data_IF_765235159354
#
_entry.id   IF_765235159354
#
_cell.length_a   1.000
_cell.length_b   1.000
_cell.length_c   1.000
_cell.angle_alpha   90.00
_cell.angle_beta   90.00
_cell.angle_gamma   90.00
#
_symmetry.space_group_name_H-M   'P 1'
#
loop_
_entity.id
_entity.type
_entity.pdbx_description
1 polymer ?
#
# COMPACT_ATOMS: atom_id res chain seq x y z
N UNK A 1 -23.43 5.43 10.18
CA UNK A 1 -23.12 4.54 8.84
C UNK A 1 -23.30 3.77 9.99
N UNK A 2 -24.39 2.79 9.45
CA UNK A 2 -25.21 1.06 9.89
C UNK A 2 -24.97 0.22 8.86
N UNK A 3 -24.83 -0.87 9.38
CA UNK A 3 -25.45 -2.54 8.45
C UNK A 3 -26.52 -3.32 9.26
N UNK A 4 -27.21 -3.62 8.40
CA UNK A 4 -28.07 -4.76 8.84
C UNK A 4 -27.26 -6.45 8.76
N UNK A 5 -26.06 -6.58 8.10
CA UNK A 5 -25.57 -7.77 7.83
C UNK A 5 -24.68 -8.78 8.91
N UNK A 6 -25.74 -9.52 9.06
CA UNK A 6 -25.24 -10.45 10.54
C UNK A 6 -23.76 -10.91 10.96
N UNK A 7 -23.30 -11.02 9.81
CA UNK A 7 -21.31 -11.57 9.76
C UNK A 7 -20.87 -10.49 9.97
N UNK A 8 -21.20 -9.48 9.87
CA UNK A 8 -20.33 -7.96 10.20
C UNK A 8 -20.73 -7.48 11.92
N UNK A 9 -22.10 -7.66 11.89
CA UNK A 9 -22.15 -6.91 13.48
C UNK A 9 -21.52 -8.13 14.60
N UNK A 10 -21.80 -9.33 14.22
CA UNK A 10 -21.29 -10.71 14.59
C UNK A 10 -19.85 -10.57 15.50
N UNK A 11 -18.67 -10.14 14.04
CA UNK A 11 -17.51 -10.11 14.02
C UNK A 11 -16.96 -8.78 14.75
N UNK A 12 -18.33 -7.28 14.54
CA UNK A 12 -17.50 -6.37 15.10
C UNK A 12 -18.11 -6.51 17.00
N UNK A 13 -18.84 -7.44 17.65
CA UNK A 13 -19.24 -7.58 18.84
C UNK A 13 -18.21 -8.64 19.55
N UNK A 14 -17.35 -9.68 18.53
CA UNK A 14 -16.32 -10.47 19.38
C UNK A 14 -15.16 -9.79 19.55
N UNK A 15 -14.92 -8.74 18.29
CA UNK A 15 -13.42 -7.63 18.30
C UNK A 15 -13.88 -6.55 19.39
N UNK A 16 -14.85 -6.02 19.47
CA UNK A 16 -15.46 -5.15 20.38
C UNK A 16 -15.13 -5.36 22.22
N UNK A 17 -15.68 -7.05 22.28
CA UNK A 17 -15.20 -7.95 23.49
C UNK A 17 -14.20 -8.11 23.55
N UNK A 18 -13.11 -8.28 22.87
CA UNK A 18 -11.95 -8.49 22.95
C UNK A 18 -10.89 -7.61 23.24
N UNK A 19 -11.11 -6.64 22.49
CA UNK A 19 -10.44 -5.34 22.31
C UNK A 19 -10.89 -4.74 23.51
N UNK A 20 -12.10 -3.86 23.83
CA UNK A 20 -12.41 -3.45 25.24
C UNK A 20 -12.69 -2.05 25.16
N UNK A 21 -12.97 -0.95 23.75
CA UNK A 21 -12.65 0.23 23.32
C UNK A 21 -14.03 1.22 24.14
N UNK A 22 -13.22 2.63 24.69
CA UNK A 22 -14.16 3.48 25.32
C UNK A 22 -15.38 3.59 24.60
N UNK A 23 -15.02 3.93 23.27
CA UNK A 23 -15.26 4.24 21.77
C UNK A 23 -15.56 3.96 21.07
N UNK A 24 -16.92 4.00 19.96
CA UNK A 24 -16.84 2.94 18.61
C UNK A 24 -17.06 3.73 17.77
N UNK A 25 -16.76 3.92 16.39
CA UNK A 25 -16.98 5.22 15.46
C UNK A 25 -16.48 4.52 14.03
N UNK A 26 -17.82 4.30 13.21
CA UNK A 26 -17.57 3.95 11.52
C UNK A 26 -17.18 5.29 11.14
N UNK A 27 -15.98 4.87 10.13
CA UNK A 27 -15.92 5.92 8.98
C UNK A 27 -16.50 5.63 7.94
N UNK A 28 -17.24 6.74 7.55
CA UNK A 28 -18.19 7.19 6.81
C UNK A 28 -17.17 7.54 5.29
N UNK A 29 -15.95 7.97 5.20
CA UNK A 29 -15.70 8.69 3.94
C UNK A 29 -16.14 9.63 3.73
N UNK A 30 -16.40 10.79 4.53
CA UNK A 30 -16.81 11.74 4.25
C UNK A 30 -15.66 12.76 4.67
N UNK A 31 -15.35 14.20 3.51
CA UNK A 31 -14.44 15.02 4.15
C UNK A 31 -14.61 15.26 5.68
N UNK A 32 -15.61 15.77 6.22
CA UNK A 32 -16.02 16.36 7.64
C UNK A 32 -15.60 15.47 8.40
N UNK A 33 -15.84 14.17 8.53
CA UNK A 33 -14.99 13.05 9.05
C UNK A 33 -13.51 13.03 9.30
N UNK A 34 -13.08 13.29 8.34
CA UNK A 34 -11.39 13.55 7.72
C UNK A 34 -10.90 14.55 8.71
N UNK A 35 -11.79 15.63 8.09
CA UNK A 35 -11.00 16.15 8.88
C UNK A 35 -11.37 16.99 10.02
N UNK A 36 -11.71 16.10 10.89
CA UNK A 36 -12.27 16.32 12.62
C UNK A 36 -11.09 15.36 13.00
N UNK A 37 -10.63 13.85 12.47
CA UNK A 37 -10.05 13.13 12.68
C UNK A 37 -8.66 13.54 12.49
N UNK A 38 -8.15 14.84 11.26
CA UNK A 38 -7.09 15.29 11.14
C UNK A 38 -6.70 16.19 11.99
N UNK A 39 -7.34 17.36 12.51
CA UNK A 39 -7.42 17.58 13.84
C UNK A 39 -7.43 17.17 15.36
N UNK A 40 -8.29 16.03 15.47
CA UNK A 40 -7.71 15.26 16.55
C UNK A 40 -6.33 14.91 16.46
N UNK A 41 -5.59 14.07 15.16
CA UNK A 41 -4.19 13.71 15.19
C UNK A 41 -3.20 14.45 15.61
N UNK A 42 -3.24 15.48 15.04
CA UNK A 42 -2.44 16.57 15.14
C UNK A 42 -3.05 17.74 16.92
N UNK A 43 -3.70 17.21 17.28
CA UNK A 43 -3.64 18.18 19.06
C UNK A 43 -3.47 16.40 19.62
N UNK A 44 -3.69 15.45 19.42
CA UNK A 44 -2.56 14.50 19.85
C UNK A 44 -1.32 14.47 19.66
N UNK A 45 -0.98 14.93 18.80
CA UNK A 45 0.14 14.75 18.19
C UNK A 45 1.23 13.70 17.52
N UNK A 46 0.06 13.16 17.04
CA UNK A 46 0.33 11.63 16.15
C UNK A 46 0.76 12.03 14.79
N UNK A 47 0.55 13.00 14.55
CA UNK A 47 0.73 13.90 12.95
C UNK A 47 0.84 15.45 13.20
N UNK A 48 1.92 15.65 12.24
CA UNK A 48 2.13 16.98 12.28
C UNK A 48 1.48 17.53 10.59
N UNK A 49 0.69 19.14 10.98
CA UNK A 49 -0.13 19.59 9.87
C UNK A 49 1.57 20.18 9.13
N UNK A 50 1.53 19.78 8.04
CA UNK A 50 2.44 20.57 6.86
C UNK A 50 1.71 22.42 7.08
N UNK A 51 2.80 22.77 5.77
CA UNK A 51 2.36 24.07 5.21
C UNK A 51 1.45 23.94 4.33
N UNK A 52 0.41 24.53 4.41
CA UNK A 52 -0.50 24.39 4.12
C UNK A 52 -0.56 25.14 2.73
N UNK A 53 0.04 26.36 2.26
CA UNK A 53 0.30 27.18 0.94
C UNK A 53 1.23 26.00 0.01
N UNK A 54 2.70 25.45 0.80
CA UNK A 54 3.03 24.91 -0.13
C UNK A 54 2.77 23.52 -0.35
N UNK A 55 1.95 22.46 0.51
CA UNK A 55 1.69 21.37 0.67
C UNK A 55 0.23 21.29 1.71
N UNK A 56 -0.73 21.95 1.14
CA UNK A 56 -2.32 21.78 1.27
C UNK A 56 -2.74 20.68 1.97
N UNK A 57 -3.16 20.69 2.80
CA UNK A 57 -3.59 18.85 3.52
C UNK A 57 -2.80 17.73 3.47
N UNK A 58 -1.55 18.24 3.71
CA UNK A 58 -0.47 17.42 3.70
C UNK A 58 -0.19 17.15 5.50
N UNK A 59 0.40 15.96 5.68
CA UNK A 59 0.98 15.75 6.55
C UNK A 59 1.80 15.13 7.26
N UNK A 60 2.82 14.80 8.13
CA UNK A 60 3.88 14.23 8.59
C UNK A 60 3.48 12.96 9.61
N UNK A 61 3.68 11.99 9.62
CA UNK A 61 3.70 11.19 10.70
C UNK A 61 4.85 10.72 10.80
N UNK A 62 5.31 10.25 12.20
CA UNK A 62 6.74 9.67 12.70
C UNK A 62 6.67 7.80 13.44
N UNK A 63 6.87 7.14 13.24
CA UNK A 63 6.92 5.90 13.77
C UNK A 63 8.19 5.68 14.73
N UNK A 64 7.82 4.54 15.62
CA UNK A 64 9.04 3.82 16.99
C UNK A 64 9.89 3.95 15.94
N UNK A 65 11.23 4.10 16.16
CA UNK A 65 12.47 3.62 15.61
C UNK A 65 12.34 2.09 15.29
N UNK A 66 12.11 1.84 16.46
CA UNK A 66 12.31 -0.34 15.81
C UNK A 66 10.70 -0.20 14.72
N UNK A 67 10.35 0.36 14.50
CA UNK A 67 9.02 0.17 13.63
C UNK A 67 8.75 0.97 12.22
N UNK A 68 9.63 0.64 11.74
CA UNK A 68 10.34 1.54 10.30
C UNK A 68 9.72 0.49 8.84
N UNK A 69 9.67 -0.14 9.02
CA UNK A 69 9.67 -1.57 7.83
C UNK A 69 8.67 -2.82 7.99
N UNK A 70 8.11 -3.47 6.88
CA UNK A 70 7.81 -4.71 6.86
C UNK A 70 8.79 -5.86 8.07
N UNK A 71 7.93 -6.53 8.40
CA UNK A 71 8.76 -7.41 9.29
C UNK A 71 8.25 -9.05 8.62
N UNK A 72 9.39 -9.28 7.74
CA UNK A 72 9.24 -10.75 6.88
C UNK A 72 8.87 -11.82 8.24
N UNK A 73 10.01 -11.86 8.90
CA UNK A 73 10.10 -12.34 10.04
C UNK A 73 8.91 -12.84 11.12
N UNK A 74 8.26 -12.06 11.18
CA UNK A 74 7.13 -12.03 11.64
C UNK A 74 5.97 -11.77 11.01
N UNK A 75 5.81 -11.91 9.71
CA UNK A 75 4.68 -12.41 8.64
C UNK A 75 4.22 -13.63 8.55
N UNK A 76 3.14 -14.05 8.88
CA UNK A 76 2.27 -15.39 8.32
C UNK A 76 1.32 -15.74 7.78
N UNK A 77 1.49 -17.05 7.01
CA UNK A 77 0.12 -17.06 5.94
C UNK A 77 -0.46 -18.33 7.12
N UNK A 78 -1.24 -18.33 8.07
CA UNK A 78 -2.15 -19.33 8.73
C UNK A 78 -2.95 -20.09 8.26
N UNK A 79 -2.57 -21.26 7.35
CA UNK A 79 -3.11 -21.82 6.87
C UNK A 79 -3.56 -23.37 7.12
N UNK A 80 -5.04 -23.84 6.90
CA UNK A 80 -4.98 -25.29 7.65
C UNK A 80 -4.15 -26.09 7.50
N UNK A 81 -3.88 -26.27 6.02
CA UNK A 81 -2.61 -26.62 5.17
C UNK A 81 -1.30 -25.97 5.26
N UNK A 82 -0.04 -26.42 5.60
CA UNK A 82 1.14 -25.51 5.48
C UNK A 82 1.45 -25.77 3.71
N UNK A 83 1.34 -26.57 3.14
CA UNK A 83 1.30 -26.53 1.19
C UNK A 83 0.43 -25.40 0.99
N UNK A 84 -0.85 -25.05 1.20
CA UNK A 84 -1.51 -23.69 1.19
C UNK A 84 -0.55 -22.21 1.43
N UNK A 85 0.06 -22.25 2.33
CA UNK A 85 1.14 -21.08 2.91
C UNK A 85 2.16 -20.62 1.51
N UNK A 86 2.42 -21.82 0.43
CA UNK A 86 3.48 -21.26 -0.61
C UNK A 86 4.67 -21.92 0.25
N UNK A 87 5.87 -21.61 -0.88
CA UNK A 87 7.17 -22.36 -0.21
C UNK A 87 8.39 -20.78 0.42
N UNK A 88 7.59 -19.65 0.57
CA UNK A 88 8.51 -18.69 0.63
C UNK A 88 7.58 -18.09 1.90
N UNK A 89 7.06 -18.55 2.22
CA UNK A 89 6.25 -17.79 3.06
C UNK A 89 6.27 -18.97 4.34
N UNK A 90 6.38 -17.85 5.84
CA UNK A 90 6.44 -18.51 7.43
C UNK A 90 4.75 -18.71 7.10
N UNK A 91 5.04 -19.78 8.01
CA UNK A 91 3.58 -20.37 8.09
C UNK A 91 3.43 -20.96 9.87
N UNK A 92 2.35 -21.01 10.29
CA UNK A 92 1.92 -21.69 11.45
C UNK A 92 0.43 -22.09 11.48
N UNK A 93 0.15 -22.82 12.44
CA UNK A 93 -1.20 -23.34 12.41
C UNK A 93 -2.08 -22.28 13.07
N UNK A 94 -3.41 -22.07 12.41
CA UNK A 94 -4.56 -21.25 12.53
C UNK A 94 -4.90 -21.33 13.92
N UNK A 95 -5.18 -22.16 14.79
CA UNK A 95 -5.51 -22.31 15.74
C UNK A 95 -4.59 -21.51 16.76
N UNK A 96 -3.53 -22.46 16.70
CA UNK A 96 -1.97 -21.66 17.59
C UNK A 96 -2.40 -20.17 17.86
N UNK A 97 -1.98 -19.61 16.57
CA UNK A 97 -1.88 -18.24 16.01
C UNK A 97 -2.82 -17.30 16.78
N UNK A 98 -4.34 -17.90 16.29
CA UNK A 98 -5.60 -17.00 17.24
C UNK A 98 -5.26 -17.05 18.18
N UNK A 99 -5.24 -18.06 18.87
CA UNK A 99 -5.29 -17.56 20.55
C UNK A 99 -3.70 -16.76 20.96
N UNK A 100 -2.30 -17.11 20.49
CA UNK A 100 -1.66 -16.29 20.64
C UNK A 100 -1.94 -14.86 20.11
N UNK A 101 -2.37 -14.49 19.25
CA UNK A 101 -3.06 -13.00 18.78
C UNK A 101 -4.21 -12.52 19.85
N UNK A 102 -5.09 -13.34 19.76
CA UNK A 102 -6.22 -12.61 20.89
C UNK A 102 -5.72 -12.43 22.22
N UNK A 103 -4.40 -13.14 22.97
CA UNK A 103 -3.55 -12.90 24.29
C UNK A 103 -3.34 -11.14 23.78
N UNK A 104 -2.85 -11.22 22.55
CA UNK A 104 -1.91 -9.72 22.61
C UNK A 104 -2.91 -8.43 22.13
N UNK A 105 -4.40 -9.43 21.32
CA UNK A 105 -5.30 -7.70 21.35
C UNK A 105 -5.97 -7.75 22.65
N UNK A 106 -6.24 -8.79 23.72
CA UNK A 106 -6.76 -8.44 24.71
C UNK A 106 -6.65 -7.40 25.69
N UNK A 107 -7.99 -6.79 25.36
CA UNK A 107 -8.19 -5.27 26.22
C UNK A 107 -7.00 -4.08 25.64
N UNK A 108 -6.52 -4.15 24.35
CA UNK A 108 -5.59 -3.79 23.74
C UNK A 108 -5.97 -1.87 23.33
N UNK A 109 -7.36 -2.06 23.13
CA UNK A 109 -7.92 -0.40 22.71
C UNK A 109 -8.86 0.38 24.25
N UNK A 110 -8.13 -0.40 25.62
CA UNK A 110 -8.91 0.06 26.92
C UNK A 110 -8.50 2.27 26.48
N UNK A 111 -9.60 2.65 26.88
CA UNK A 111 -9.09 4.15 26.57
C UNK A 111 -8.79 4.92 25.60
N UNK A 112 -9.18 3.92 24.27
CA UNK A 112 -8.87 4.52 23.19
C UNK A 112 -10.19 4.28 22.64
N UNK A 113 -10.36 4.38 21.36
CA UNK A 113 -11.14 4.08 20.34
C UNK A 113 -10.98 3.29 19.05
N UNK A 114 -12.03 2.38 18.92
CA UNK A 114 -12.50 1.77 17.95
C UNK A 114 -12.69 2.50 16.78
N UNK A 115 -11.99 2.76 15.73
CA UNK A 115 -12.22 2.78 14.45
C UNK A 115 -12.92 1.65 13.50
N UNK A 116 -14.15 1.66 12.71
CA UNK A 116 -14.44 1.02 11.86
C UNK A 116 -14.69 1.42 10.32
N UNK A 117 -13.86 0.53 9.79
CA UNK A 117 -13.70 1.49 8.25
C UNK A 117 -13.95 -0.16 7.30
N UNK A 118 -15.01 0.33 6.63
CA UNK A 118 -15.65 0.02 5.43
C UNK A 118 -15.03 -0.04 4.15
N UNK A 119 -14.36 -0.49 2.98
CA UNK A 119 -13.59 -0.20 2.56
C UNK A 119 -13.14 -1.00 0.98
N UNK A 120 -13.18 -0.78 0.21
CA UNK A 120 -13.42 -1.45 -1.67
C UNK A 120 -12.22 -1.51 -1.89
N UNK A 121 -11.61 -2.85 -1.67
CA UNK A 121 -10.47 -2.71 -2.95
C UNK A 121 -10.92 -3.49 -4.79
N UNK A 122 -10.56 -1.94 -5.22
CA UNK A 122 -11.19 -2.19 -6.63
C UNK A 122 -11.95 -0.84 -6.37
N UNK A 123 -12.53 -0.70 -8.11
CA UNK A 123 -13.88 0.40 -7.86
C UNK A 123 -15.46 -0.14 -7.29
N UNK A 124 -16.11 0.64 -6.66
CA UNK A 124 -17.17 0.34 -5.89
C UNK A 124 -18.19 -0.37 -6.71
N UNK A 125 -18.62 -2.03 -6.84
CA UNK A 125 -19.51 -2.54 -7.65
C UNK A 125 -18.61 -2.95 -8.77
N UNK A 126 -17.61 -2.72 -8.77
CA UNK A 126 -17.20 -3.65 -9.89
C UNK A 126 -17.39 -4.94 -9.34
N UNK A 127 -17.59 -5.91 -10.77
CA UNK A 127 -17.55 -7.70 -10.49
C UNK A 127 -15.70 -7.83 -10.51
N UNK A 128 -14.87 -7.39 -10.47
CA UNK A 128 -13.73 -7.80 -10.00
C UNK A 128 -13.08 -6.89 -8.93
N UNK A 129 -13.98 -6.13 -8.25
CA UNK A 129 -13.25 -5.47 -6.60
C UNK A 129 -14.03 -6.49 -5.75
N UNK A 130 -13.30 -6.21 -4.25
CA UNK A 130 -14.06 -7.03 -3.30
C UNK A 130 -13.34 -6.35 -1.91
N UNK A 131 -14.44 -6.26 -1.16
CA UNK A 131 -14.82 -5.74 0.30
C UNK A 131 -14.28 -6.53 1.39
N UNK A 132 -13.79 -5.28 2.12
CA UNK A 132 -13.12 -5.16 3.41
C UNK A 132 -13.09 -4.83 4.46
N UNK A 133 -13.52 -5.06 5.60
CA UNK A 133 -13.42 -4.07 6.49
C UNK A 133 -12.70 -4.46 7.65
N UNK A 134 -11.70 -3.44 7.72
CA UNK A 134 -10.58 -2.73 9.28
C UNK A 134 -11.20 -1.97 10.30
N UNK A 135 -10.84 -2.58 11.37
CA UNK A 135 -10.64 -1.96 12.55
C UNK A 135 -9.58 -1.88 13.14
N UNK A 136 -9.02 -0.31 13.67
CA UNK A 136 -8.09 -0.07 14.20
C UNK A 136 -8.70 0.55 14.96
N UNK A 137 -7.05 1.25 16.25
CA UNK A 137 -7.22 2.58 17.47
C UNK A 137 -6.25 3.33 16.91
N UNK A 138 -5.97 3.64 15.99
CA UNK A 138 -5.17 4.43 15.14
C UNK A 138 -5.64 4.97 13.75
N UNK A 139 -5.49 6.68 13.93
CA UNK A 139 -6.24 7.74 13.55
C UNK A 139 -5.13 7.74 11.79
N UNK A 140 -3.86 7.53 12.31
CA UNK A 140 -3.12 7.65 10.84
C UNK A 140 -3.87 6.15 9.84
N UNK A 141 -3.65 5.37 10.41
CA UNK A 141 -4.52 4.25 9.65
C UNK A 141 -5.59 4.69 8.95
N UNK A 142 -6.70 5.21 9.83
CA UNK A 142 -8.10 5.46 9.12
C UNK A 142 -7.65 6.64 7.75
N UNK A 143 -6.83 7.77 8.27
CA UNK A 143 -6.43 8.71 7.38
C UNK A 143 -5.83 8.02 6.13
N UNK A 144 -4.72 7.40 6.33
CA UNK A 144 -3.97 6.25 5.02
C UNK A 144 -5.22 5.51 4.41
N UNK A 145 -5.91 4.44 4.74
CA UNK A 145 -6.88 4.03 4.61
C UNK A 145 -8.05 4.64 3.39
N UNK A 146 -8.45 6.02 3.42
CA UNK A 146 -8.89 6.69 3.24
C UNK A 146 -8.51 6.90 1.71
N UNK A 147 -7.21 6.94 1.30
CA UNK A 147 -6.15 7.25 0.67
C UNK A 147 -6.06 6.34 -0.26
N UNK A 148 -5.35 4.83 0.31
CA UNK A 148 -5.35 3.96 0.02
C UNK A 148 -6.22 2.69 -0.68
N UNK A 149 -7.44 3.20 -0.13
CA UNK A 149 -8.83 2.14 -0.98
C UNK A 149 -10.12 3.08 -0.71
N UNK A 150 -11.37 2.56 -1.18
CA UNK A 150 -12.45 3.22 -1.62
C UNK A 150 -13.36 3.28 -0.71
N UNK A 151 -13.44 4.41 0.50
CA UNK A 151 -14.21 4.11 1.79
C UNK A 151 -15.44 4.75 1.21
N UNK A 152 -16.66 4.54 1.60
CA UNK A 152 -17.81 4.99 1.37
C UNK A 152 -18.95 4.27 2.15
N UNK A 153 -19.92 4.79 2.42
CA UNK A 153 -21.24 3.82 2.35
C UNK A 153 -21.44 3.15 1.49
N UNK A 154 -21.50 3.01 0.41
CA UNK A 154 -22.16 2.45 -0.71
C UNK A 154 -21.17 1.23 -0.56
N UNK A 155 -20.12 1.32 -0.11
CA UNK A 155 -19.59 -0.44 0.22
C UNK A 155 -20.10 -1.37 0.98
N UNK A 156 -21.08 -0.78 2.03
CA UNK A 156 -21.59 -1.85 2.44
C UNK A 156 -23.30 -2.07 2.16
N UNK A 157 -23.49 -0.76 1.35
CA UNK A 157 -24.93 -1.22 0.27
C UNK A 157 -24.70 -2.65 -0.64
N UNK A 158 -23.02 -2.49 -1.17
CA UNK A 158 -22.87 -3.38 -2.57
C UNK A 158 -22.61 -4.55 -1.70
N UNK A 159 -22.18 -4.75 0.08
CA UNK A 159 -21.42 -6.17 0.98
C UNK A 159 -23.19 -6.74 0.87
N UNK A 160 -23.98 -5.92 1.10
CA UNK A 160 -25.72 -6.54 1.59
C UNK A 160 -25.65 -7.28 2.79
N UNK A 161 -26.31 -8.48 2.42
CA UNK A 161 -26.08 -9.63 3.34
C UNK A 161 -24.86 -10.55 3.08
N UNK A 162 -23.87 -10.08 1.83
CA UNK A 162 -22.99 -11.53 1.86
C UNK A 162 -22.09 -11.32 3.02
N UNK A 163 -21.27 -12.83 3.13
CA UNK A 163 -20.15 -13.01 4.09
C UNK A 163 -18.72 -13.18 3.24
N UNK A 164 -18.86 -12.70 2.14
CA UNK A 164 -17.73 -12.45 1.02
C UNK A 164 -17.04 -11.47 0.83
N UNK A 165 -16.47 -11.11 2.33
CA UNK A 165 -15.43 -10.05 2.74
C UNK A 165 -14.57 -10.33 3.47
N UNK A 166 -13.58 -9.25 3.66
CA UNK A 166 -12.40 -9.55 4.53
C UNK A 166 -12.22 -8.81 6.17
N UNK A 167 -11.90 -9.52 6.93
CA UNK A 167 -11.76 -9.25 8.01
C UNK A 167 -10.45 -8.82 8.33
N UNK A 168 -10.42 -7.67 8.88
CA UNK A 168 -8.69 -6.65 9.33
C UNK A 168 -8.98 -6.45 10.88
N UNK A 169 -8.39 -6.45 11.79
CA UNK A 169 -8.22 -6.20 12.73
C UNK A 169 -6.11 -5.96 13.16
N UNK A 170 -6.41 -4.69 12.88
CA UNK A 170 -5.38 -3.50 13.70
C UNK A 170 -5.20 -3.38 15.00
N UNK A 171 -4.30 -3.67 15.86
CA UNK A 171 -4.27 -3.76 17.19
C UNK A 171 -2.61 -2.64 17.86
N UNK A 172 -2.34 -1.59 17.66
CA UNK A 172 -1.78 -0.71 18.02
C UNK A 172 -0.38 -1.31 18.96
N UNK A 173 -1.40 -1.46 20.14
CA UNK A 173 -0.74 -1.83 21.67
C UNK A 173 0.38 -0.97 21.97
N UNK A 174 1.66 -1.50 22.37
CA UNK A 174 2.66 -0.68 22.98
C UNK A 174 3.86 -0.46 21.32
N UNK A 175 3.34 -1.13 20.84
CA UNK A 175 4.58 -1.50 19.68
C UNK A 175 5.49 -2.35 19.56
N UNK A 176 5.22 -3.05 20.52
CA UNK A 176 6.49 -4.17 21.12
C UNK A 176 7.17 -5.07 19.67
N UNK A 177 8.20 -5.00 19.49
CA UNK A 177 8.45 -5.46 18.80
C UNK A 177 8.90 -7.15 18.66
N UNK A 178 9.00 -7.57 20.10
CA UNK A 178 8.69 -9.01 19.91
C UNK A 178 7.66 -9.62 19.97
N UNK A 179 6.39 -8.99 20.20
CA UNK A 179 5.32 -9.11 20.45
C UNK A 179 4.24 -8.60 18.97
N UNK A 180 5.29 -8.51 17.90
CA UNK A 180 4.87 -7.87 16.62
C UNK A 180 4.50 -9.03 15.70
N UNK A 181 2.97 -9.05 15.15
CA UNK A 181 2.47 -10.11 13.97
C UNK A 181 1.44 -9.60 13.22
N UNK A 182 1.82 -9.72 11.99
CA UNK A 182 0.80 -9.92 10.39
C UNK A 182 0.84 -10.85 10.14
N UNK A 183 -0.49 -11.06 10.48
CA UNK A 183 -1.35 -12.92 10.24
C UNK A 183 -2.36 -12.41 8.87
N UNK A 184 -2.28 -13.66 8.42
CA UNK A 184 -2.89 -13.84 7.17
C UNK A 184 -3.84 -14.90 7.34
N UNK A 185 -5.10 -15.58 7.74
CA UNK A 185 -5.82 -16.30 7.44
C UNK A 185 -6.75 -16.53 6.07
N UNK A 186 -6.55 -17.23 5.62
CA UNK A 186 -6.66 -17.15 3.58
C UNK A 186 -8.16 -17.21 3.44
N UNK A 187 -8.19 -18.85 4.38
CA UNK A 187 -9.57 -19.77 4.47
C UNK A 187 -10.72 -18.79 5.24
N UNK A 188 -10.09 -17.79 6.37
CA UNK A 188 -11.13 -17.36 6.92
C UNK A 188 -11.31 -16.33 6.39
N UNK A 189 -10.75 -15.36 5.18
CA UNK A 189 -10.50 -13.87 5.18
C UNK A 189 -10.51 -13.11 6.26
N UNK A 190 -9.40 -13.25 6.66
CA UNK A 190 -9.07 -12.61 7.98
C UNK A 190 -7.74 -12.45 7.65
N UNK A 191 -7.51 -11.00 8.40
CA UNK A 191 -5.55 -10.64 8.72
C UNK A 191 -5.85 -10.01 10.22
N UNK A 192 -4.71 -10.30 10.49
CA UNK A 192 -4.61 -9.53 12.40
C UNK A 192 -3.17 -9.21 12.44
N UNK A 193 -2.93 -7.90 12.56
CA UNK A 193 -1.86 -7.25 12.83
C UNK A 193 -2.08 -6.17 14.02
N UNK A 194 -0.80 -6.92 14.92
CA UNK A 194 -0.73 -6.68 16.07
C UNK A 194 0.62 -5.86 16.48
N UNK A 195 0.79 -5.06 16.95
CA UNK A 195 2.62 -4.09 18.26
C UNK A 195 2.85 -3.48 16.59
N UNK A 196 2.56 -2.97 15.75
CA UNK A 196 2.74 -1.92 14.91
C UNK A 196 2.27 -0.65 14.68
N UNK A 197 2.86 0.29 14.06
CA UNK A 197 2.22 1.34 13.56
C UNK A 197 2.11 1.96 12.63
N UNK A 198 3.38 0.99 11.75
CA UNK A 198 4.04 1.64 10.64
C UNK A 198 3.22 0.73 9.14
N UNK A 199 2.46 1.69 8.08
CA UNK A 199 1.75 1.66 7.55
C UNK A 199 2.31 0.38 6.45
N UNK A 200 3.37 0.14 6.09
CA UNK A 200 3.44 -1.13 5.49
C UNK A 200 3.08 -2.72 6.64
N UNK A 201 2.54 -2.67 7.55
CA UNK A 201 2.36 -3.89 8.62
C UNK A 201 0.71 -3.39 9.02
N UNK A 202 0.23 -2.26 8.92
CA UNK A 202 -1.14 -1.89 9.24
C UNK A 202 -2.05 -1.15 8.84
N UNK A 203 -1.93 -0.77 7.05
CA UNK A 203 -2.57 -0.47 6.72
C UNK A 203 -2.77 -1.67 5.40
N UNK A 204 -3.89 -2.48 6.22
CA UNK A 204 -4.36 -4.00 5.81
C UNK A 204 -5.14 -4.54 4.42
N UNK A 205 -5.37 -3.41 3.60
CA UNK A 205 -6.14 -3.28 2.40
C UNK A 205 -4.95 -3.59 1.54
N UNK A 206 -3.75 -3.19 2.02
CA UNK A 206 -2.28 -3.16 0.69
C UNK A 206 -2.10 -4.28 0.64
N UNK A 207 -0.90 -4.81 1.44
CA UNK A 207 -0.28 -6.10 1.02
C UNK A 207 -1.18 -7.29 1.63
N UNK A 208 -1.77 -7.11 2.90
CA UNK A 208 -2.44 -8.22 3.17
C UNK A 208 -3.44 -9.25 2.52
N UNK A 209 -4.55 -7.75 2.08
CA UNK A 209 -5.61 -8.50 1.43
C UNK A 209 -5.17 -8.41 -0.01
N UNK A 210 -4.93 -6.96 -0.71
CA UNK A 210 -4.87 -7.05 -2.16
C UNK A 210 -3.73 -8.30 -2.57
N UNK A 211 -2.96 -8.59 -1.62
CA UNK A 211 -2.21 -9.49 -2.18
C UNK A 211 -1.98 -10.97 -1.84
N UNK A 212 -1.81 -11.11 -0.23
CA UNK A 212 -1.89 -12.39 0.16
C UNK A 212 -3.22 -13.39 0.42
N UNK A 213 -3.94 -11.86 1.05
CA UNK A 213 -5.63 -12.96 0.73
C UNK A 213 -6.49 -13.10 -0.66
N UNK A 214 -5.95 -12.28 -1.15
CA UNK A 214 -6.46 -12.06 -2.81
C UNK A 214 -5.50 -13.00 -3.17
N UNK A 215 -4.75 -13.45 -3.19
CA UNK A 215 -3.73 -15.11 -3.87
C UNK A 215 -4.39 -16.21 -3.86
N UNK A 216 -4.85 -16.06 -2.65
CA UNK A 216 -5.52 -17.79 -2.14
C UNK A 216 -7.03 -17.64 -2.56
N UNK A 217 -7.86 -16.41 -2.56
CA UNK A 217 -8.88 -16.05 -2.88
C UNK A 217 -8.99 -16.32 -4.55
N UNK A 218 -8.31 -16.04 -5.41
CA UNK A 218 -7.68 -15.81 -7.00
C UNK A 218 -7.75 -17.36 -7.42
N UNK A 219 -6.51 -17.95 -6.26
CA UNK A 219 -6.87 -19.47 -7.25
C UNK A 219 -7.95 -20.52 -6.58
N UNK A 220 -8.70 -20.09 -5.89
CA UNK A 220 -9.93 -20.72 -5.62
C UNK A 220 -10.90 -20.44 -6.29
N UNK A 221 -10.95 -18.86 -6.64
CA UNK A 221 -12.04 -18.42 -7.73
C UNK A 221 -11.44 -18.46 -9.82
N UNK A 222 -10.47 -18.80 -9.70
CA UNK A 222 -9.38 -18.69 -11.12
C UNK A 222 -9.97 -17.15 -11.88
N UNK A 223 -8.79 -17.06 -10.64
CA UNK A 223 -8.45 -15.46 -11.14
C UNK A 223 -7.05 -15.11 -10.63
N UNK A 224 -6.53 -14.03 -10.85
CA UNK A 224 -5.06 -13.95 -10.22
C UNK A 224 -4.71 -12.13 -9.81
N UNK A 225 -4.51 -12.83 -8.41
CA UNK A 225 -3.72 -11.04 -7.76
C UNK A 225 -2.01 -11.29 -7.98
N UNK A 226 -1.64 -10.03 -8.32
CA UNK A 226 -0.33 -10.25 -8.57
C UNK A 226 0.40 -8.87 -8.16
N UNK A 227 1.56 -9.10 -8.21
CA UNK A 227 2.84 -7.85 -8.18
C UNK A 227 2.61 -7.06 -8.92
N UNK A 228 2.40 -6.39 -9.54
CA UNK A 228 2.50 -6.49 -10.65
C UNK A 228 2.20 -4.91 -11.27
N UNK A 229 2.71 -3.62 -11.78
CA UNK A 229 2.56 -2.52 -12.08
C UNK A 229 1.48 -2.88 -13.29
N UNK A 230 0.34 -1.75 -13.42
CA UNK A 230 -0.60 -1.42 -15.15
C UNK A 230 -0.57 0.03 -15.44
N UNK A 231 0.55 -0.05 -16.54
CA UNK A 231 0.62 1.24 -17.67
C UNK A 231 -0.42 0.79 -18.85
N UNK A 232 -0.24 1.98 -19.51
CA UNK A 232 -1.08 2.12 -21.07
C UNK A 232 -0.17 3.19 -21.67
N UNK A 233 0.47 2.50 -22.42
CA UNK A 233 1.10 3.11 -23.55
C UNK A 233 0.65 3.61 -24.93
N UNK A 234 -0.01 4.73 -24.74
CA UNK A 234 -0.80 5.20 -26.35
C UNK A 234 0.44 5.37 -27.68
N UNK A 235 0.01 5.23 -28.35
CA UNK A 235 1.00 5.36 -29.51
C UNK A 235 0.66 6.72 -30.34
N UNK A 236 1.03 6.99 -31.72
CA UNK A 236 0.48 8.63 -31.80
C UNK A 236 -0.69 8.48 -32.48
N UNK A 237 -1.29 7.38 -32.88
CA UNK A 237 -2.50 7.22 -33.65
C UNK A 237 -3.73 7.31 -32.38
N UNK A 238 -3.15 7.61 -31.31
CA UNK A 238 -4.37 7.11 -29.70
C UNK A 238 -4.73 5.59 -29.59
N UNK A 239 -4.32 5.10 -29.89
CA UNK A 239 -4.19 3.20 -29.35
C UNK A 239 -3.37 3.55 -28.05
N UNK A 240 -4.52 2.99 -27.05
CA UNK A 240 -3.93 2.64 -25.89
C UNK A 240 -3.61 1.12 -25.84
N UNK A 241 -2.04 0.51 -25.67
CA UNK A 241 -1.90 -0.77 -24.89
C UNK A 241 -2.04 -0.82 -23.66
N UNK A 242 -2.22 -1.54 -23.06
CA UNK A 242 -1.99 -1.77 -21.41
C UNK A 242 -1.12 -3.28 -21.45
N UNK A 243 -0.08 -2.77 -20.65
CA UNK A 243 0.64 -3.75 -19.80
C UNK A 243 0.88 -3.98 -18.64
N UNK A 244 1.02 -5.29 -18.44
CA UNK A 244 1.30 -5.24 -17.07
C UNK A 244 3.13 -5.97 -16.57
N UNK A 245 3.92 -5.13 -15.69
CA UNK A 245 4.61 -5.76 -15.57
C UNK A 245 4.94 -5.92 -13.77
N UNK A 246 6.25 -6.98 -13.75
CA UNK A 246 6.26 -8.12 -12.50
C UNK A 246 7.75 -7.18 -12.07
N UNK A 247 8.03 -6.67 -10.86
CA UNK A 247 9.49 -6.48 -10.74
C UNK A 247 9.42 -6.51 -9.30
N UNK A 248 10.74 -7.75 -9.07
CA UNK A 248 10.84 -6.92 -7.03
C UNK A 248 10.61 -5.74 -6.34
N UNK A 249 10.85 -5.68 -5.04
CA UNK A 249 11.03 -4.41 -4.56
C UNK A 249 12.56 -3.63 -4.92
N UNK A 250 12.68 -2.24 -5.16
CA UNK A 250 13.29 -1.40 -5.45
C UNK A 250 13.90 -1.90 -6.78
N UNK A 251 13.46 -2.07 -7.53
CA UNK A 251 13.65 -2.92 -8.69
C UNK A 251 12.82 -1.40 -10.13
N UNK A 252 12.50 -0.85 -9.52
CA UNK A 252 11.86 0.68 -10.86
C UNK A 252 10.69 0.54 -10.73
N UNK A 253 9.73 -0.53 -10.25
CA UNK A 253 8.45 -0.64 -10.67
C UNK A 253 7.28 0.74 -10.38
N UNK A 254 7.32 1.31 -9.58
CA UNK A 254 6.97 2.68 -9.58
C UNK A 254 6.92 3.69 -10.42
N UNK A 255 8.37 3.98 -10.96
CA UNK A 255 9.19 4.99 -12.16
C UNK A 255 8.64 4.14 -13.33
N UNK A 256 8.78 2.73 -13.46
CA UNK A 256 8.19 2.42 -14.88
C UNK A 256 6.58 2.99 -15.24
N UNK A 257 5.33 2.83 -13.99
CA UNK A 257 4.52 2.80 -13.63
C UNK A 257 3.83 4.26 -13.94
N UNK A 258 4.95 5.08 -13.79
CA UNK A 258 4.73 6.73 -14.00
C UNK A 258 5.54 7.46 -15.05
N UNK A 259 6.25 6.05 -15.80
CA UNK A 259 7.40 6.97 -16.85
C UNK A 259 6.88 8.43 -17.67
N UNK A 260 7.68 9.10 -17.72
CA UNK A 260 7.36 10.42 -18.89
C UNK A 260 8.43 9.48 -19.96
N UNK A 261 7.65 9.56 -21.35
CA UNK A 261 8.59 9.52 -22.03
C UNK A 261 9.59 10.47 -22.42
N UNK A 262 10.60 9.45 -23.27
CA UNK A 262 11.74 10.43 -23.72
C UNK A 262 10.99 11.11 -24.55
N UNK A 263 11.76 12.62 -24.55
CA UNK A 263 11.45 13.68 -25.61
C UNK A 263 11.35 13.48 -27.16
N UNK A 264 12.24 12.51 -27.79
CA UNK A 264 12.27 12.09 -29.37
C UNK A 264 10.79 11.48 -29.46
N UNK A 265 10.19 10.89 -28.15
CA UNK A 265 9.21 10.12 -28.41
C UNK A 265 7.77 10.67 -28.15
N UNK A 266 7.98 11.91 -27.36
CA UNK A 266 6.84 12.33 -26.40
C UNK A 266 6.80 13.44 -27.98
N UNK A 267 7.71 14.16 -28.69
CA UNK A 267 7.40 14.70 -29.90
C UNK A 267 6.81 14.11 -31.42
N UNK A 268 6.78 12.31 -31.38
CA UNK A 268 6.10 11.60 -32.19
C UNK A 268 4.92 11.68 -31.35
N UNK A 269 4.48 11.91 -30.23
CA UNK A 269 2.86 12.01 -29.75
C UNK A 269 2.77 10.58 -28.87
N UNK A 270 3.87 10.04 -28.01
CA UNK A 270 3.39 9.08 -27.38
C UNK A 270 3.77 9.43 -25.84
N UNK A 271 2.91 8.47 -25.32
CA UNK A 271 2.30 9.15 -24.15
C UNK A 271 2.52 7.88 -23.22
N UNK A 272 2.28 8.12 -21.39
CA UNK A 272 2.25 6.83 -20.79
C UNK A 272 0.97 7.22 -19.63
N UNK A 273 0.14 6.16 -19.41
CA UNK A 273 -0.98 6.40 -18.65
C UNK A 273 -0.60 4.97 -17.64
N UNK A 274 -1.28 5.96 -16.13
CA UNK A 274 -1.18 4.93 -15.14
C UNK A 274 -2.10 4.28 -14.55
N UNK A 275 -2.22 3.21 -14.54
CA UNK A 275 -3.91 2.28 -14.38
C UNK A 275 -3.08 2.10 -12.61
N UNK A 276 -1.71 1.43 -12.39
CA UNK A 276 -1.42 0.88 -10.80
C UNK A 276 -0.07 1.06 -10.98
N UNK A 277 0.72 1.08 -9.79
CA UNK A 277 2.25 1.06 -9.61
C UNK A 277 2.85 -0.33 -9.08
N UNK A 278 1.64 -0.98 -8.37
CA UNK A 278 2.33 -2.23 -7.15
C UNK A 278 1.75 -3.15 -7.54
N UNK A 279 0.05 -3.38 -8.13
CA UNK A 279 -1.00 -4.69 -7.42
C UNK A 279 -1.48 -4.75 -8.52
N UNK A 280 -1.61 -6.03 -9.10
CA UNK A 280 -2.85 -6.04 -10.50
C UNK A 280 -3.76 -7.30 -10.16
N UNK A 281 -4.78 -7.10 -10.20
CA UNK A 281 -6.41 -8.12 -10.15
C UNK A 281 -6.58 -8.61 -11.43
N UNK A 282 -6.31 -9.52 -12.08
CA UNK A 282 -6.50 -9.96 -13.31
C UNK A 282 -7.30 -11.04 -13.42
N UNK A 283 -8.72 -10.95 -14.22
CA UNK A 283 -9.30 -11.92 -14.88
C UNK A 283 -9.53 -12.44 -16.30
N UNK A 284 -9.92 -13.59 -16.82
CA UNK A 284 -10.11 -13.66 -18.07
C UNK A 284 -11.15 -13.56 -18.08
N UNK A 285 -11.75 -12.53 -19.58
CA UNK A 285 -12.78 -11.70 -19.81
C UNK A 285 -13.49 -12.98 -20.32
N UNK A 286 -14.63 -12.51 -21.21
CA UNK A 286 -15.93 -13.68 -21.97
C UNK A 286 -14.96 -13.86 -23.22
N UNK A 287 -14.73 -12.84 -23.73
CA UNK A 287 -14.30 -12.90 -25.07
C UNK A 287 -12.60 -13.88 -25.11
N UNK A 288 -12.57 -14.26 -24.01
CA UNK A 288 -11.03 -15.17 -24.21
C UNK A 288 -9.30 -14.15 -23.44
N UNK A 289 -9.60 -12.65 -23.10
CA UNK A 289 -8.44 -11.77 -22.57
C UNK A 289 -8.39 -11.34 -21.47
N UNK A 290 -7.43 -11.27 -21.26
CA UNK A 290 -6.73 -11.34 -19.86
C UNK A 290 -7.37 -9.59 -19.48
N UNK A 291 -8.11 -9.30 -18.90
CA UNK A 291 -8.35 -7.99 -18.06
C UNK A 291 -7.88 -7.65 -16.54
N UNK A 292 -7.26 -6.39 -16.42
CA UNK A 292 -6.34 -6.29 -14.94
C UNK A 292 -7.49 -5.05 -14.17
N UNK A 293 -7.48 -4.69 -13.09
CA UNK A 293 -8.00 -3.67 -12.29
C UNK A 293 -6.87 -3.11 -11.23
N UNK A 294 -6.38 -1.88 -10.81
CA UNK A 294 -5.83 -1.95 -9.83
C UNK A 294 -6.75 -1.77 -8.94
N UNK A 295 -6.73 -2.77 -7.48
CA UNK A 295 -7.16 -2.86 -6.39
C UNK A 295 -7.35 -1.17 -5.90
N UNK A 296 -6.04 -0.95 -5.32
CA UNK A 296 -5.55 0.22 -4.90
C UNK A 296 -6.64 1.68 -5.55
N UNK A 297 -6.42 2.61 -4.19
CA UNK A 297 -7.32 3.62 -4.65
C UNK A 297 -6.24 5.12 -4.58
N UNK A 298 -4.58 4.53 -4.33
CA UNK A 298 -3.37 5.56 -3.97
C UNK A 298 -2.51 5.12 -4.08
N UNK A 299 -1.26 5.65 -3.75
CA UNK A 299 0.30 5.41 -3.63
C UNK A 299 0.86 5.37 -2.36
N UNK A 300 1.44 3.99 -2.62
CA UNK A 300 2.16 4.12 -0.98
C UNK A 300 3.92 4.04 -1.36
N UNK A 301 4.44 5.25 -1.79
CA UNK A 301 5.73 4.64 -2.38
C UNK A 301 7.26 5.21 -1.41
N UNK A 302 8.30 4.72 -1.81
CA UNK A 302 9.67 5.15 -0.90
C UNK A 302 9.65 6.76 -1.46
N UNK A 303 10.16 7.37 -0.82
CA UNK A 303 10.16 8.90 -0.18
C UNK A 303 12.04 9.01 -0.82
N UNK A 304 12.99 8.59 -0.25
CA UNK A 304 14.14 8.59 -0.63
C UNK A 304 14.56 8.51 -2.18
N UNK A 305 15.14 9.59 -2.73
CA UNK A 305 15.90 9.34 -4.05
C UNK A 305 14.64 9.59 -4.87
N UNK A 306 13.59 10.06 -4.69
CA UNK A 306 12.34 10.61 -5.29
C UNK A 306 12.32 12.33 -5.55
N UNK A 307 12.58 12.47 -7.07
CA UNK A 307 12.51 14.00 -7.18
C UNK A 307 12.30 14.16 -8.51
N UNK A 308 12.59 15.36 -8.71
CA UNK A 308 11.75 15.89 -10.07
C UNK A 308 12.45 15.36 -11.56
N UNK A 309 13.68 14.72 -11.19
CA UNK A 309 14.66 13.81 -12.31
C UNK A 309 14.13 12.61 -12.36
N UNK A 310 13.58 12.25 -11.29
CA UNK A 310 13.74 10.55 -11.09
C UNK A 310 12.76 10.06 -11.47
N UNK A 311 11.19 10.44 -10.90
CA UNK A 311 9.95 10.47 -11.31
C UNK A 311 9.77 11.59 -10.64
N UNK A 312 9.50 12.33 -11.52
CA UNK A 312 8.42 13.76 -11.12
C UNK A 312 6.91 13.44 -11.14
N UNK A 313 6.51 12.43 -11.79
CA UNK A 313 5.26 12.49 -11.51
C UNK A 313 4.76 11.71 -10.22
N UNK A 314 5.41 10.66 -9.69
CA UNK A 314 5.20 10.38 -7.86
C UNK A 314 6.02 11.50 -7.31
N UNK A 315 6.76 12.66 -7.42
CA UNK A 315 6.63 13.26 -6.82
C UNK A 315 5.52 14.48 -6.77
N UNK A 316 4.73 14.78 -7.97
CA UNK A 316 3.58 15.59 -8.02
C UNK A 316 2.23 15.03 -7.27
N UNK A 317 2.44 13.77 -7.36
CA UNK A 317 1.30 13.32 -6.69
C UNK A 317 1.53 13.65 -5.15
N UNK A 318 2.58 14.02 -4.72
CA UNK A 318 2.47 14.05 -3.26
C UNK A 318 2.17 15.47 -2.53
N UNK A 319 1.92 16.20 -3.82
CA UNK A 319 1.67 17.83 -3.69
C UNK A 319 0.51 18.46 -3.04
N UNK A 320 -0.69 17.89 -2.65
CA UNK A 320 -1.60 17.82 -1.97
C UNK A 320 -2.01 16.70 -1.20
N UNK A 321 -2.56 16.74 0.49
CA UNK A 321 -3.35 15.42 0.57
C UNK A 321 -2.69 14.31 1.10
N UNK A 322 -1.41 14.54 0.95
CA UNK A 322 -0.67 13.47 0.95
C UNK A 322 -0.44 13.14 2.55
N UNK A 323 -0.02 11.94 2.76
CA UNK A 323 0.40 11.69 4.76
C UNK A 323 2.47 11.21 4.00
N UNK A 324 2.94 11.85 4.94
CA UNK A 324 4.37 11.16 4.90
C UNK A 324 4.18 10.56 6.31
N UNK A 325 5.35 9.68 6.26
CA UNK A 325 6.10 8.97 7.01
C UNK A 325 7.35 8.70 7.35
N UNK A 326 8.23 9.13 8.56
CA UNK A 326 9.34 8.93 9.03
C UNK A 326 10.51 10.00 7.89
N UNK A 327 10.04 10.59 7.37
CA UNK A 327 11.00 11.87 6.70
C UNK A 327 11.27 13.05 7.24
N UNK A 328 12.14 14.16 6.72
CA UNK A 328 12.92 14.72 7.63
C UNK A 328 11.93 16.02 7.56
N UNK A 329 11.38 16.94 8.68
CA UNK A 329 11.13 17.84 8.51
C UNK A 329 11.96 19.32 8.54
N UNK A 330 11.23 20.35 7.50
CA UNK A 330 11.69 21.37 7.08
C UNK A 330 11.42 22.52 8.07
N UNK A 331 11.95 22.60 9.66
CA UNK A 331 11.53 23.94 10.77
C UNK A 331 11.35 25.16 9.61
N UNK A 332 12.40 25.72 8.85
CA UNK A 332 12.22 26.66 8.49
C UNK A 332 10.70 27.13 7.04
N UNK A 333 10.23 26.04 6.99
CA UNK A 333 9.15 26.96 6.29
C UNK A 333 7.72 25.63 6.53
N UNK A 334 8.06 24.63 7.47
CA UNK A 334 6.89 23.75 7.88
C UNK A 334 6.96 22.63 6.72
N UNK A 335 7.42 22.61 5.43
CA UNK A 335 7.83 21.66 4.31
C UNK A 335 8.80 20.43 5.23
N UNK A 336 8.46 19.02 4.04
CA UNK A 336 9.17 17.85 4.11
C UNK A 336 10.56 17.35 3.42
N UNK A 337 11.33 17.27 4.25
CA UNK A 337 12.41 16.73 3.25
C UNK A 337 12.87 15.47 3.15
N UNK A 338 13.94 14.85 1.92
CA UNK A 338 14.39 12.90 2.26
C UNK A 338 15.78 13.08 1.10
N UNK A 339 16.68 12.49 1.54
CA UNK A 339 18.03 11.88 0.49
C UNK A 339 17.28 12.15 -0.36
N UNK A 340 18.24 13.30 -1.52
CA UNK A 340 17.56 13.31 -3.02
C UNK A 340 16.78 13.88 -3.49
N UNK A 341 15.68 14.36 -2.45
CA UNK A 341 14.75 15.42 -2.84
C UNK A 341 15.30 16.73 -3.68
N UNK A 342 16.17 17.31 -2.99
CA UNK A 342 17.32 18.19 -4.10
C UNK A 342 18.51 18.06 -3.84
N UNK A 343 19.31 18.59 -4.81
CA UNK A 343 20.68 18.61 -4.57
C UNK A 343 21.50 18.46 -3.74
N UNK A 344 21.12 19.79 -3.17
CA UNK A 344 21.96 20.29 -1.75
C UNK A 344 21.18 19.96 -0.58
N UNK A 345 21.26 19.27 0.62
CA UNK A 345 19.99 19.32 1.76
C UNK A 345 19.75 20.85 2.29
N UNK A 346 18.95 20.91 3.51
CA UNK A 346 18.27 22.30 3.86
C UNK A 346 19.29 22.32 4.77
N UNK A 347 20.16 23.16 5.30
CA UNK A 347 21.08 23.69 6.65
C UNK A 347 20.53 23.08 7.99
N UNK A 348 19.48 23.56 8.19
CA UNK A 348 18.68 22.97 9.55
C UNK A 348 17.49 21.87 8.96
N UNK A 349 17.26 20.64 9.60
CA UNK A 349 16.18 19.57 9.63
C UNK A 349 15.62 19.56 10.73
N UNK A 350 14.85 18.52 11.19
CA UNK A 350 14.51 17.60 12.16
C UNK A 350 14.35 16.30 11.35
N UNK A 351 15.14 15.55 12.19
CA UNK A 351 15.30 14.05 11.75
C UNK A 351 13.81 13.38 11.92
N UNK A 352 14.02 12.31 11.16
CA UNK A 352 12.73 11.90 11.09
C UNK A 352 12.34 11.02 12.69
N UNK A 353 13.34 11.18 13.60
CA UNK A 353 13.23 10.75 14.76
C UNK A 353 12.99 12.16 15.77
N UNK A 354 12.56 12.75 14.99
CA UNK A 354 12.40 14.13 16.00
C UNK A 354 13.84 14.83 16.41
N UNK A 355 14.81 14.63 16.09
CA UNK A 355 16.27 15.56 16.59
C UNK A 355 16.64 16.79 15.55
N UNK A 356 17.03 17.64 15.88
CA UNK A 356 17.97 18.29 15.31
C UNK A 356 18.65 17.32 14.26
N UNK A 357 18.87 18.30 13.29
CA UNK A 357 19.82 17.85 12.14
C UNK A 357 20.34 18.77 11.12
N UNK A 358 21.59 18.39 10.97
CA UNK A 358 22.13 19.56 9.34
C UNK A 358 23.10 18.36 8.92
N UNK A 359 23.18 19.19 7.52
CA UNK A 359 24.41 18.32 6.64
C UNK A 359 25.38 17.84 7.01
N UNK A 360 26.21 18.68 7.84
CA UNK A 360 27.43 17.74 8.57
C UNK A 360 27.40 16.49 9.42
N UNK A 361 26.56 16.03 9.83
CA UNK A 361 25.66 14.80 10.39
C UNK A 361 25.87 13.68 9.79
N UNK A 362 25.55 13.60 8.17
CA UNK A 362 25.40 13.10 6.66
C UNK A 362 26.45 12.27 6.78
N UNK A 363 26.33 11.15 6.97
CA UNK A 363 27.93 10.17 6.34
C UNK A 363 26.79 8.70 5.59
N UNK A 364 27.28 8.94 3.98
CA UNK A 364 26.73 8.10 3.05
C UNK A 364 26.69 6.40 3.21
N UNK A 365 27.38 6.17 4.24
CA UNK A 365 27.96 4.64 4.21
C UNK A 365 26.51 4.42 5.40
N UNK A 366 26.89 5.05 6.06
CA UNK A 366 25.43 5.35 7.62
C UNK A 366 24.33 5.76 7.65
N UNK A 367 23.44 4.68 7.29
CA UNK A 367 22.19 5.04 7.01
C UNK A 367 21.51 5.80 8.64
N UNK A 368 21.89 5.51 9.28
CA UNK A 368 21.47 5.56 10.81
C UNK A 368 22.04 7.33 11.07
N UNK A 369 22.56 7.61 10.00
CA UNK A 369 22.75 9.62 10.12
C UNK A 369 21.79 10.60 9.23
N UNK A 370 21.25 9.33 8.61
CA UNK A 370 20.04 10.14 7.60
C UNK A 370 19.15 10.85 7.82
N UNK A 371 18.39 12.07 7.44
CA UNK A 371 17.66 12.98 8.04
C UNK A 371 16.67 11.96 7.90
N UNK A 372 16.04 11.85 6.43
CA UNK A 372 14.64 10.52 6.73
C UNK A 372 15.76 9.20 6.34
N UNK A 373 14.20 8.64 7.38
CA UNK A 373 14.56 7.14 7.35
C UNK A 373 14.90 6.80 5.81
N UNK A 374 15.95 5.24 5.62
CA UNK A 374 15.78 4.96 4.02
C UNK A 374 14.67 4.15 3.30
N UNK A 375 13.89 3.82 4.69
CA UNK A 375 12.53 3.08 4.14
C UNK A 375 11.66 4.12 4.53
N UNK A 376 11.69 5.38 4.50
CA UNK A 376 10.34 6.21 4.40
C UNK A 376 9.57 6.18 3.29
N UNK A 377 7.70 6.40 3.56
CA UNK A 377 7.21 6.88 2.94
C UNK A 377 6.42 7.64 2.62
N UNK A 378 5.60 7.84 1.11
CA UNK A 378 4.55 8.84 1.16
C UNK A 378 3.43 7.79 0.86
N UNK A 379 2.42 8.53 1.46
CA UNK A 379 1.26 7.98 1.05
C UNK A 379 -0.04 8.97 0.30
N UNK A 380 -0.33 8.87 -1.21
CA UNK A 380 -0.38 9.54 -2.15
C UNK A 380 -1.72 9.47 -2.90
N UNK A 381 -2.67 10.40 -2.82
CA UNK A 381 -4.31 9.76 -3.77
C UNK A 381 -3.71 9.74 -5.33
N UNK A 382 -4.46 8.96 -5.77
CA UNK A 382 -4.19 8.35 -7.18
C UNK A 382 -4.53 9.62 -7.89
N UNK A 383 -5.25 10.32 -7.82
CA UNK A 383 -5.77 11.05 -8.64
C UNK A 383 -5.09 12.39 -8.83
N UNK A 384 -3.88 12.95 -7.56
CA UNK A 384 -3.02 13.62 -7.99
C UNK A 384 -1.97 13.42 -9.10
N UNK A 385 -1.80 12.03 -9.72
CA UNK A 385 -0.77 11.72 -10.66
C UNK A 385 -1.49 12.71 -11.89
N UNK A 386 -0.21 13.44 -12.39
CA UNK A 386 -0.47 14.15 -13.85
C UNK A 386 -0.86 12.97 -14.90
N UNK A 387 -0.28 11.62 -14.69
CA UNK A 387 -0.38 10.74 -16.11
C UNK A 387 -1.54 9.60 -15.79
N UNK A 388 -2.19 9.75 -14.46
CA UNK A 388 -3.60 8.68 -14.17
C UNK A 388 -4.23 8.76 -15.40
N UNK A 389 -4.77 6.98 -15.59
CA UNK A 389 -5.26 6.58 -16.61
C UNK A 389 -6.82 7.33 -16.47
N UNK A 390 -7.53 7.46 -17.39
CA UNK A 390 -9.39 7.66 -17.49
C UNK A 390 -9.69 6.26 -17.09
N UNK A 391 -8.64 5.16 -17.22
CA UNK A 391 -9.47 3.78 -16.89
C UNK A 391 -9.04 3.53 -15.53
N UNK A 392 -8.87 4.05 -14.94
CA UNK A 392 -8.21 4.07 -13.17
C UNK A 392 -9.02 3.52 -12.21
N UNK A 393 -10.57 4.29 -12.61
CA UNK A 393 -11.59 3.84 -11.54
C UNK A 393 -13.05 3.11 -12.22
N UNK A 394 -12.58 2.43 -13.83
CA UNK A 394 -13.49 1.89 -14.64
C UNK A 394 -13.58 0.43 -13.86
N UNK A 395 -14.69 0.34 -13.50
CA UNK A 395 -14.94 -1.29 -12.93
C UNK A 395 -14.80 -2.63 -13.94
N UNK A 396 -14.77 -2.37 -15.40
CA UNK A 396 -14.73 -3.37 -16.42
C UNK A 396 -13.00 -3.81 -16.24
N UNK A 397 -12.03 -2.92 -15.60
CA UNK A 397 -10.69 -3.03 -16.07
C UNK A 397 -10.08 -2.99 -17.37
N UNK A 398 -8.83 -2.80 -17.88
CA UNK A 398 -7.51 -2.91 -18.79
C UNK A 398 -7.72 -3.71 -19.15
N UNK A 399 -7.78 -4.24 -20.67
CA UNK A 399 -7.20 -5.22 -21.88
C UNK A 399 -5.57 -5.68 -21.42
N UNK A 400 -5.13 -6.47 -21.31
CA UNK A 400 -3.33 -6.64 -20.97
C UNK A 400 -2.65 -7.15 -22.44
N UNK A 401 -2.17 -6.55 -23.05
CA UNK A 401 -1.59 -6.42 -24.45
C UNK A 401 -0.30 -7.61 -24.24
N UNK A 402 0.55 -6.81 -23.04
CA UNK A 402 1.88 -7.63 -22.66
C UNK A 402 2.20 -7.87 -20.96
N UNK A 403 3.06 -8.60 -20.94
CA UNK A 403 3.43 -8.83 -19.90
C UNK A 403 4.68 -8.64 -19.64
N UNK A 404 5.48 -8.07 -18.80
CA UNK A 404 7.12 -7.62 -18.74
C UNK A 404 7.47 -7.93 -17.54
N UNK A 405 8.82 -9.25 -17.38
CA UNK A 405 9.05 -9.67 -15.87
C UNK A 405 10.97 -8.79 -16.24
N UNK A 406 10.79 -7.93 -14.64
CA UNK A 406 11.80 -7.22 -14.72
C UNK A 406 13.18 -7.65 -13.20
N UNK A 407 14.16 -7.31 -13.37
CA UNK A 407 14.78 -8.14 -12.25
C UNK A 407 16.54 -7.17 -12.22
N UNK A 408 16.98 -7.43 -10.82
CA UNK A 408 18.29 -6.46 -10.54
C UNK A 408 19.17 -7.64 -11.02
N UNK A 409 20.11 -7.11 -11.89
CA UNK A 409 21.57 -8.00 -12.16
C UNK A 409 22.60 -7.35 -12.15
N UNK A 410 24.00 -7.71 -11.43
CA UNK A 410 25.40 -7.26 -11.90
C UNK A 410 25.63 -7.14 -13.05
N UNK A 411 25.04 -8.55 -13.33
CA UNK A 411 26.18 -8.91 -15.00
C UNK A 411 24.71 -9.36 -15.69
N UNK A 412 24.54 -8.71 -16.91
CA UNK A 412 23.45 -8.95 -17.44
C UNK A 412 23.46 -8.78 -19.16
N UNK A 413 23.34 -9.39 -19.78
CA UNK A 413 23.12 -8.97 -21.25
C UNK A 413 21.97 -10.51 -22.24
N UNK A 414 21.02 -9.62 -22.97
CA UNK A 414 20.53 -8.48 -23.22
C UNK A 414 20.04 -7.51 -21.79
N UNK A 415 19.84 -6.44 -21.86
CA UNK A 415 19.38 -5.29 -21.06
C UNK A 415 18.06 -5.74 -21.34
N UNK A 416 17.19 -5.96 -22.69
CA UNK A 416 15.52 -6.29 -22.74
C UNK A 416 15.73 -7.48 -23.88
N UNK A 417 14.74 -8.38 -23.03
CA UNK A 417 14.80 -9.64 -24.33
C UNK A 417 13.26 -9.75 -24.67
N UNK A 418 13.01 -9.80 -25.97
CA UNK A 418 11.41 -10.21 -25.82
C UNK A 418 11.00 -11.77 -26.44
N UNK A 419 10.24 -12.49 -25.79
CA UNK A 419 9.89 -13.83 -26.38
C UNK A 419 9.69 -14.35 -27.58
N UNK A 420 9.87 -15.27 -27.79
CA UNK A 420 9.43 -15.74 -29.31
C UNK A 420 8.24 -15.79 -29.88
N UNK A 421 7.37 -16.35 -28.33
CA UNK A 421 5.79 -16.89 -28.42
C UNK A 421 5.71 -16.75 -26.96
N UNK A 422 4.62 -16.54 -27.08
CA UNK A 422 4.20 -17.08 -25.45
C UNK A 422 4.26 -17.78 -24.13
N UNK A 423 4.20 -19.28 -24.55
CA UNK A 423 5.04 -20.07 -24.11
C UNK A 423 6.50 -19.81 -23.90
N UNK A 424 7.55 -19.39 -24.81
CA UNK A 424 8.20 -19.05 -24.50
C UNK A 424 8.49 -18.06 -23.13
N UNK A 425 8.08 -16.78 -23.40
CA UNK A 425 7.41 -16.05 -22.67
C UNK A 425 7.15 -16.46 -20.94
N UNK A 426 6.41 -17.59 -21.04
CA UNK A 426 5.66 -18.23 -19.49
C UNK A 426 7.22 -19.08 -19.09
N UNK A 427 7.93 -19.48 -20.15
CA UNK A 427 9.18 -19.95 -19.44
C UNK A 427 10.36 -19.36 -18.98
N UNK A 428 10.49 -18.44 -19.35
CA UNK A 428 11.51 -17.32 -19.64
C UNK A 428 10.82 -16.33 -17.31
N UNK A 429 9.53 -16.02 -17.93
CA UNK A 429 9.37 -15.57 -16.46
C UNK A 429 9.06 -16.62 -15.57
N UNK A 430 9.17 -17.81 -15.91
CA UNK A 430 8.89 -19.09 -14.48
C UNK A 430 10.67 -19.33 -13.73
N UNK A 431 11.38 -19.24 -14.95
CA UNK A 431 12.74 -19.36 -14.43
C UNK A 431 14.05 -18.40 -14.49
N UNK A 432 12.88 -17.00 -14.85
CA UNK A 432 14.13 -15.79 -14.55
C UNK A 432 14.31 -15.52 -12.46
N UNK A 433 15.74 -14.90 -11.83
CA UNK A 433 16.26 -14.65 -10.98
C UNK A 433 16.57 -13.62 -10.54
N UNK A 434 15.99 -12.79 -9.80
CA UNK A 434 17.35 -11.22 -9.46
C UNK A 434 17.83 -11.22 -8.00
N UNK A 435 18.31 -10.62 -8.29
CA UNK A 435 19.24 -10.54 -7.17
C UNK A 435 18.32 -9.33 -6.41
N UNK A 436 18.83 -10.15 -4.53
CA UNK A 436 18.35 -9.45 -3.44
C UNK A 436 18.69 -7.91 -3.61
N UNK A 437 17.74 -7.63 -2.83
CA UNK A 437 17.61 -5.76 -2.98
C UNK A 437 17.69 -5.27 -1.64
N UNK A 438 17.83 -4.18 -1.04
CA UNK A 438 17.98 -3.43 -0.25
C UNK A 438 16.58 -3.90 0.88
N UNK A 439 15.38 -3.66 -0.43
CA UNK A 439 14.22 -4.05 0.81
C UNK A 439 14.23 -5.31 1.34
N UNK A 440 14.85 -6.13 1.03
CA UNK A 440 15.01 -8.02 1.23
C UNK A 440 15.92 -7.85 2.33
N UNK A 441 16.94 -6.96 2.38
CA UNK A 441 17.78 -7.28 3.75
C UNK A 441 17.48 -6.44 5.10
N UNK A 442 16.32 -5.44 5.20
CA UNK A 442 15.46 -5.33 6.05
C UNK A 442 16.04 -6.15 7.99
#
# INVERSE_FOLDING_TARGET
MTTTNKTVLAWLDEVKNLTNPDNVVWIDGSEDQANALRAEAVASGEMIKLNEEKLPGCYLHRTKPNDVARVENRTFICSRKQENAGPTNNWCDPKEMYEKLYNIARDSYKGRTMYIIPYSMGPVGSPLAKVGIEVTDSIYVVLNMRIMTRVSPKVLEVLGDSNDWVRGLHCKCDVDPENRYICQFPEDNTIISVNSAYGGNVLLGKKCFALRIASYQGWKEGWMAEHMLILGLENPQGDIHYIAAAFPSACGKTNLAMLIPPKYLREKGYKVWTVGDDIAWMRIGSDGRLYAINPENGFFGVAPGTNEHSNFNALASTKKNAIFTNVALNPADNTVWWEGLTKEAPQKLIDWKGNPWDPSMFVKADKTTYAAHPNSRFTAPAENCPCISSEFDKGAGVPISAIIFGGRRAKCAPLVYQSRDWENGVFIGSTMASETTAAAAG
#
